data_IF_778972925818
#
_entry.id   IF_778972925818
#
_cell.length_a   1.000
_cell.length_b   1.000
_cell.length_c   1.000
_cell.angle_alpha   90.00
_cell.angle_beta   90.00
_cell.angle_gamma   90.00
#
_symmetry.space_group_name_H-M   'P 1'
#
loop_
_entity.id
_entity.type
_entity.pdbx_description
1 polymer ?
#
# COMPACT_ATOMS: atom_id res chain seq x y z
N UNK A 1 -6.61 18.65 -6.24
CA UNK A 1 -6.98 18.23 -7.37
C UNK A 1 -8.02 17.12 -7.55
N UNK A 2 -8.99 16.86 -6.51
CA UNK A 2 -9.22 15.66 -7.06
C UNK A 2 -8.99 14.14 -6.81
N UNK A 3 -7.43 14.03 -6.79
CA UNK A 3 -7.18 12.73 -6.58
C UNK A 3 -7.56 12.07 -5.10
N UNK A 4 -8.16 10.98 -5.31
CA UNK A 4 -8.48 9.91 -4.17
C UNK A 4 -7.29 9.69 -3.39
N UNK A 5 -7.78 9.79 -2.23
CA UNK A 5 -6.46 9.48 -0.97
C UNK A 5 -7.04 8.07 -0.43
N UNK A 6 -6.46 7.03 -0.37
CA UNK A 6 -7.10 5.73 0.23
C UNK A 6 -5.75 5.12 0.99
N UNK A 7 -6.35 5.36 1.87
CA UNK A 7 -5.17 4.51 3.55
C UNK A 7 -5.28 2.79 3.52
N UNK A 8 -4.78 1.80 2.88
CA UNK A 8 -4.34 0.49 3.41
C UNK A 8 -3.81 0.18 4.46
N UNK A 9 -5.31 0.27 5.18
CA UNK A 9 -4.51 0.03 6.70
C UNK A 9 -4.69 -1.77 7.24
N UNK A 10 -3.48 -2.33 8.05
CA UNK A 10 -3.72 -3.41 8.54
C UNK A 10 -4.16 -3.28 9.53
N UNK A 11 -5.69 -4.29 9.94
CA UNK A 11 -6.55 -4.49 10.30
C UNK A 11 -6.69 -6.23 11.04
N UNK A 12 -6.03 -6.41 11.75
CA UNK A 12 -5.63 -7.88 12.07
C UNK A 12 -6.92 -7.84 13.44
N UNK A 13 -7.40 -9.76 13.12
CA UNK A 13 -8.20 -10.18 14.05
C UNK A 13 -7.53 -11.30 14.86
N UNK A 14 -8.02 -11.13 16.58
CA UNK A 14 -7.57 -12.31 17.18
C UNK A 14 -7.19 -13.59 16.65
N UNK A 15 -5.55 -13.91 16.81
CA UNK A 15 -5.36 -15.41 16.25
C UNK A 15 -4.71 -15.39 14.45
N UNK A 16 -4.65 -14.36 14.13
CA UNK A 16 -4.95 -14.45 12.76
C UNK A 16 -3.08 -14.63 12.49
N UNK A 17 -2.97 -15.46 11.04
CA UNK A 17 -2.00 -16.23 10.64
C UNK A 17 -0.89 -15.32 10.97
N UNK A 18 -0.50 -14.08 10.54
CA UNK A 18 0.71 -13.40 10.43
C UNK A 18 1.00 -13.08 11.47
N UNK A 19 0.26 -13.26 12.47
CA UNK A 19 0.87 -13.14 14.01
C UNK A 19 1.89 -14.51 14.15
N UNK A 20 1.90 -15.69 13.02
CA UNK A 20 3.39 -16.79 13.67
C UNK A 20 4.59 -16.05 13.12
N UNK A 21 4.43 -15.59 12.15
CA UNK A 21 5.65 -14.56 11.62
C UNK A 21 6.23 -13.28 12.37
N UNK A 22 4.85 -12.22 12.67
CA UNK A 22 5.94 -11.06 13.34
C UNK A 22 5.24 -10.67 14.62
N UNK A 23 4.40 -11.64 15.34
CA UNK A 23 3.71 -11.18 16.71
C UNK A 23 2.61 -10.59 16.53
N UNK A 24 1.79 -10.27 17.41
CA UNK A 24 0.49 -9.56 17.31
C UNK A 24 0.99 -8.26 17.46
N UNK A 25 0.59 -7.67 16.01
CA UNK A 25 0.39 -6.35 15.82
C UNK A 25 -1.16 -5.90 15.00
N UNK A 26 -1.04 -4.55 15.01
CA UNK A 26 -2.18 -3.83 14.58
C UNK A 26 -3.51 -4.62 14.46
N UNK A 27 -3.56 -5.27 15.47
CA UNK A 27 -5.23 -5.78 16.33
C UNK A 27 -6.04 -4.61 15.83
N UNK A 28 -7.24 -4.93 15.12
CA UNK A 28 -8.82 -4.17 15.22
C UNK A 28 -8.81 -3.77 16.44
N UNK A 29 -9.19 -2.42 16.50
CA UNK A 29 -10.09 -1.21 17.31
C UNK A 29 -8.85 -1.26 18.88
N UNK A 30 -7.23 -1.45 18.70
CA UNK A 30 -6.29 -0.99 19.05
C UNK A 30 -5.86 0.42 18.53
N UNK A 31 -4.80 1.33 19.29
CA UNK A 31 -3.81 1.94 19.06
C UNK A 31 -2.80 1.94 17.85
N UNK A 32 -2.68 0.61 17.89
CA UNK A 32 -1.50 -0.16 17.41
C UNK A 32 -2.30 -0.30 15.69
N UNK A 33 -3.58 -0.43 15.75
CA UNK A 33 -3.86 -0.33 14.28
C UNK A 33 -4.38 0.97 13.50
N UNK A 34 -4.04 1.90 14.40
CA UNK A 34 -4.62 3.56 14.19
C UNK A 34 -3.06 3.96 13.05
N UNK A 35 -4.03 4.99 12.27
CA UNK A 35 -3.32 6.04 11.60
C UNK A 35 -2.48 6.71 12.28
N UNK A 36 -1.34 6.99 11.96
CA UNK A 36 -0.29 7.96 13.08
C UNK A 36 -1.02 9.41 13.01
N UNK A 37 -1.41 10.40 14.01
CA UNK A 37 -1.83 11.43 13.98
C UNK A 37 -1.53 12.48 13.15
N UNK A 38 -0.14 12.23 12.51
CA UNK A 38 0.39 12.97 11.45
C UNK A 38 -0.18 12.82 9.94
N UNK A 39 -0.46 11.50 10.02
CA UNK A 39 -1.16 10.88 8.34
C UNK A 39 -2.82 10.84 8.73
N UNK A 40 -2.86 11.11 9.78
CA UNK A 40 -5.06 10.95 10.04
C UNK A 40 -5.72 11.07 8.44
N UNK A 41 -6.43 10.43 8.47
CA UNK A 41 -7.06 10.83 7.16
C UNK A 41 -8.07 11.86 7.56
N UNK A 42 -8.32 12.88 6.30
CA UNK A 42 -8.98 13.79 6.60
C UNK A 42 -10.45 13.10 5.58
N UNK A 43 -11.35 14.24 5.64
CA UNK A 43 -12.98 14.39 4.99
C UNK A 43 -12.50 13.68 3.07
N UNK A 44 -13.67 12.93 3.09
CA UNK A 44 -12.96 12.60 1.67
C UNK A 44 -12.00 11.55 1.14
N UNK A 45 -11.24 11.09 2.22
CA UNK A 45 -10.76 9.89 2.49
C UNK A 45 -11.27 8.84 2.46
N UNK A 46 -10.67 7.54 1.78
CA UNK A 46 -11.06 6.11 2.18
C UNK A 46 -10.49 5.44 2.70
N UNK A 47 -10.67 4.87 3.33
CA UNK A 47 -10.22 3.72 4.27
C UNK A 47 -10.15 2.53 4.18
N UNK A 48 -9.10 1.51 3.69
CA UNK A 48 -9.92 -0.39 3.02
C UNK A 48 -8.68 -0.56 4.22
N UNK A 49 -9.52 -1.77 5.01
CA UNK A 49 -8.61 -2.70 6.31
C UNK A 49 -8.72 -3.78 5.76
N UNK A 50 -6.92 -4.09 5.76
CA UNK A 50 -6.66 -5.00 5.11
C UNK A 50 -6.33 -6.14 5.96
N UNK A 51 -5.84 -7.75 5.88
CA UNK A 51 -5.19 -8.55 6.94
C UNK A 51 -4.12 -9.29 6.14
N UNK A 52 -3.76 -9.00 4.87
CA UNK A 52 -2.14 -9.30 4.08
C UNK A 52 -1.73 -8.31 3.61
N UNK A 53 -0.84 -8.91 2.87
CA UNK A 53 0.38 -7.65 2.52
C UNK A 53 -0.40 -6.69 1.89
N UNK A 54 -0.83 -7.19 0.38
CA UNK A 54 -1.47 -6.64 -0.68
C UNK A 54 -2.71 -5.90 0.03
N UNK A 55 -2.82 -4.78 -0.95
CA UNK A 55 -4.63 -3.90 -0.31
C UNK A 55 -5.18 -4.34 -1.47
N UNK A 56 -5.37 -5.47 -1.87
CA UNK A 56 -6.55 -5.93 -2.55
C UNK A 56 -7.01 -7.41 -1.96
N UNK A 57 -5.87 -7.84 -0.97
CA UNK A 57 -6.24 -8.84 -1.19
C UNK A 57 -7.64 -9.31 -0.08
N UNK A 58 -8.53 -9.81 -0.24
CA UNK A 58 -9.82 -9.76 0.90
C UNK A 58 -10.42 -8.60 0.99
N UNK A 59 -9.86 -7.46 0.24
CA UNK A 59 -10.60 -6.27 0.31
C UNK A 59 -11.53 -5.62 -0.79
N UNK A 60 -12.20 -4.56 -0.33
CA UNK A 60 -12.95 -3.93 -1.51
C UNK A 60 -12.33 -2.37 -2.04
N UNK A 61 -10.60 -2.82 -2.49
CA UNK A 61 -9.93 -1.57 -2.51
C UNK A 61 -10.21 -1.81 -4.69
N UNK A 62 -10.29 -2.62 -5.38
CA UNK A 62 -10.37 -3.19 -7.05
C UNK A 62 -11.99 -2.67 -6.91
N UNK A 63 -12.72 -2.67 -6.55
CA UNK A 63 -14.47 -2.27 -6.46
C UNK A 63 -14.22 -0.52 -6.36
N UNK A 64 -13.73 -0.28 -5.09
CA UNK A 64 -13.67 0.82 -5.10
C UNK A 64 -12.38 1.79 -5.86
N UNK A 65 -11.65 1.44 -6.36
CA UNK A 65 -10.87 1.82 -7.39
C UNK A 65 -11.49 1.83 -8.68
N UNK A 66 -12.56 0.91 -9.60
CA UNK A 66 -12.94 0.76 -10.46
C UNK A 66 -14.41 2.22 -10.70
N UNK A 67 -14.85 2.03 -9.41
CA UNK A 67 -15.91 3.13 -9.31
C UNK A 67 -15.37 4.54 -9.07
N UNK A 68 -14.08 5.00 -8.07
CA UNK A 68 -13.80 5.96 -8.86
C UNK A 68 -13.20 6.22 -10.24
N UNK A 69 -13.23 5.45 -11.21
CA UNK A 69 -12.52 5.53 -12.43
C UNK A 69 -11.08 5.49 -12.39
N UNK A 70 -10.38 5.16 -11.38
CA UNK A 70 -9.06 5.04 -11.16
C UNK A 70 -8.32 4.14 -12.60
N UNK A 71 -7.40 4.77 -12.73
CA UNK A 71 -6.00 3.20 -14.04
C UNK A 71 -5.08 3.76 -13.60
N UNK A 72 -4.32 4.29 -13.13
CA UNK A 72 -2.82 4.18 -12.44
C UNK A 72 -3.28 4.77 -10.34
N UNK A 73 -2.14 3.86 -10.21
CA UNK A 73 -2.32 3.86 -8.84
C UNK A 73 -0.68 4.79 -8.20
N UNK A 74 -1.00 5.22 -7.15
CA UNK A 74 0.34 6.01 -6.55
C UNK A 74 0.47 5.71 -5.29
N UNK A 75 1.48 4.15 -5.48
CA UNK A 75 2.06 3.84 -3.96
C UNK A 75 3.09 4.63 -3.53
N UNK A 76 3.00 4.65 -1.96
CA UNK A 76 3.69 5.02 -1.07
C UNK A 76 3.15 4.21 0.59
N UNK A 77 4.30 4.03 1.48
CA UNK A 77 4.31 3.53 3.08
C UNK A 77 5.02 2.43 3.30
N UNK A 78 5.26 1.02 3.91
CA UNK A 78 5.60 0.38 4.13
C UNK A 78 4.83 -0.86 4.04
N UNK A 79 5.95 -1.97 4.39
CA UNK A 79 7.20 -1.92 3.62
C UNK A 79 7.34 -2.02 2.22
N UNK A 80 8.29 -1.45 1.82
CA UNK A 80 8.59 -1.64 0.57
C UNK A 80 8.58 -3.35 0.13
N UNK A 81 9.28 -4.26 0.56
CA UNK A 81 9.38 -5.60 -0.31
C UNK A 81 7.74 -6.15 0.13
N UNK A 82 7.12 -5.86 1.28
CA UNK A 82 5.84 -6.49 1.86
C UNK A 82 4.73 -5.82 1.17
N UNK A 83 3.93 -5.05 2.03
CA UNK A 83 2.49 -4.16 1.49
C UNK A 83 2.82 -3.69 -0.03
N UNK A 84 3.65 -2.76 0.06
CA UNK A 84 4.06 -1.89 -1.27
C UNK A 84 4.16 -3.06 -2.37
N UNK A 85 5.19 -3.85 -1.83
CA UNK A 85 4.97 -5.00 -3.75
C UNK A 85 4.53 -5.63 -3.98
N UNK A 86 3.30 -6.30 -2.55
CA UNK A 86 2.50 -7.22 -3.07
C UNK A 86 0.85 -6.00 -3.18
N UNK A 87 0.91 -5.03 -3.38
CA UNK A 87 0.08 -4.25 -3.57
C UNK A 87 -0.33 -3.66 -4.97
N UNK A 88 1.02 -3.40 -5.61
CA UNK A 88 1.77 -3.35 -6.78
C UNK A 88 1.79 -4.56 -7.69
N UNK A 89 2.12 -5.75 -6.91
CA UNK A 89 1.61 -6.79 -7.83
C UNK A 89 -0.09 -7.14 -8.52
N UNK A 90 -0.31 -7.00 -7.70
CA UNK A 90 -1.96 -7.36 -7.77
C UNK A 90 -2.65 -6.10 -8.49
N UNK A 91 -2.09 -4.77 -7.84
CA UNK A 91 -2.40 -3.20 -8.96
C UNK A 91 -2.31 -3.81 -10.71
N UNK A 92 -1.22 -4.44 -10.67
CA UNK A 92 -0.64 -4.92 -12.52
C UNK A 92 -1.56 -6.25 -12.98
N UNK A 93 -1.88 -6.59 -12.23
CA UNK A 93 -2.59 -8.52 -12.33
C UNK A 93 -4.17 -7.94 -12.75
N UNK A 94 -4.86 -6.83 -11.97
CA UNK A 94 -5.85 -6.24 -12.27
C UNK A 94 -5.73 -5.03 -13.07
N UNK A 95 -4.83 -4.94 -14.16
CA UNK A 95 -4.89 -3.99 -15.05
C UNK A 95 -4.23 -2.41 -14.61
N UNK A 96 -3.94 -1.95 -13.50
CA UNK A 96 -3.96 -0.77 -13.22
C UNK A 96 -2.33 -0.39 -13.88
N UNK A 97 -2.10 0.82 -14.00
CA UNK A 97 -0.41 1.53 -14.17
C UNK A 97 0.08 1.50 -13.02
N UNK A 98 1.19 1.51 -12.41
CA UNK A 98 1.76 1.42 -11.13
C UNK A 98 2.77 2.68 -10.89
N UNK A 99 2.91 3.63 -10.06
CA UNK A 99 4.04 4.33 -10.06
C UNK A 99 4.56 4.28 -8.19
N UNK A 100 5.51 4.12 -8.35
CA UNK A 100 5.70 4.12 -6.82
C UNK A 100 6.81 5.68 -6.66
N UNK A 101 6.48 5.94 -5.39
CA UNK A 101 7.32 7.04 -4.97
C UNK A 101 8.41 6.74 -4.18
N UNK A 102 9.73 6.41 -4.67
CA UNK A 102 11.04 6.23 -3.95
C UNK A 102 10.95 6.31 -2.44
N UNK A 103 11.11 7.91 -2.06
CA UNK A 103 11.19 8.95 -0.99
C UNK A 103 10.11 8.41 -0.15
N UNK A 104 8.95 7.63 -0.78
CA UNK A 104 7.77 7.52 0.58
C UNK A 104 7.62 6.12 0.72
N UNK A 105 8.74 5.56 0.02
CA UNK A 105 8.66 3.86 0.70
C UNK A 105 9.88 3.45 1.20
N UNK A 106 9.88 2.73 2.26
CA UNK A 106 10.76 2.30 3.31
C UNK A 106 10.61 0.53 3.30
N UNK A 107 11.66 0.18 2.99
CA UNK A 107 11.97 -1.22 3.38
C UNK A 107 12.04 -1.96 4.93
N UNK A 108 11.75 -2.73 5.50
CA UNK A 108 11.88 -3.29 6.24
C UNK A 108 13.64 -3.69 6.44
N UNK A 109 14.57 -3.74 5.57
CA UNK A 109 15.82 -4.56 5.56
C UNK A 109 16.51 -3.64 4.31
N UNK A 110 17.46 -2.73 4.78
CA UNK A 110 17.47 -1.43 4.04
C UNK A 110 18.45 -2.11 2.67
N UNK A 111 19.14 -3.34 2.69
CA UNK A 111 19.71 -3.92 1.42
C UNK A 111 18.34 -4.48 0.91
N UNK A 112 17.19 -4.51 0.47
CA UNK A 112 16.05 -4.92 0.23
C UNK A 112 15.31 -3.53 -0.91
N UNK A 113 15.47 -2.48 -0.25
CA UNK A 113 15.28 -1.23 -0.97
C UNK A 113 15.31 -1.03 -2.65
N UNK A 114 16.28 -1.19 -3.07
CA UNK A 114 16.81 -0.76 -4.53
C UNK A 114 16.64 -1.80 -5.07
N UNK A 115 16.70 -3.25 -4.48
CA UNK A 115 16.23 -4.55 -4.89
C UNK A 115 14.95 -4.67 -5.85
N UNK A 116 14.33 -4.23 -4.64
CA UNK A 116 12.97 -4.88 -4.77
C UNK A 116 12.37 -3.12 -5.45
N UNK A 117 12.33 -2.22 -5.58
CA UNK A 117 12.24 -0.99 -6.14
C UNK A 117 12.85 -1.12 -8.22
N UNK A 118 13.72 -1.96 -8.39
CA UNK A 118 14.18 -2.37 -9.53
C UNK A 118 13.55 -3.44 -9.51
N UNK A 119 12.92 -4.52 -9.19
CA UNK A 119 12.24 -5.58 -9.63
C UNK A 119 10.93 -5.31 -10.12
N UNK A 120 10.08 -4.67 -9.43
CA UNK A 120 8.84 -4.04 -9.63
C UNK A 120 8.32 -2.95 -10.59
N UNK A 121 9.62 -2.41 -10.92
CA UNK A 121 9.98 -2.13 -12.04
C UNK A 121 9.92 -3.03 -13.39
N UNK A 122 10.80 -3.82 -13.19
CA UNK A 122 11.43 -4.67 -14.24
C UNK A 122 9.99 -5.36 -14.50
N UNK A 123 9.14 -6.28 -12.99
CA UNK A 123 7.87 -7.15 -13.24
C UNK A 123 6.80 -6.83 -13.38
N UNK A 124 6.39 -5.34 -13.19
CA UNK A 124 5.15 -4.93 -13.03
C UNK A 124 4.97 -3.59 -13.63
N UNK A 125 6.38 -3.59 -14.56
CA UNK A 125 6.49 -1.95 -15.44
C UNK A 125 6.31 -0.83 -14.32
N UNK A 126 6.10 -0.77 -13.37
CA UNK A 126 6.18 0.38 -12.09
C UNK A 126 7.02 1.47 -12.32
N UNK A 127 6.56 2.46 -12.79
CA UNK A 127 7.66 3.94 -12.73
C UNK A 127 7.85 4.26 -11.39
N UNK A 128 9.30 4.48 -10.90
CA UNK A 128 9.76 4.70 -10.05
C UNK A 128 10.18 5.94 -10.07
N UNK A 129 9.60 6.72 -8.90
CA UNK A 129 9.90 8.41 -9.62
C UNK A 129 10.26 8.89 -7.58
N UNK A 130 10.83 10.11 -7.84
CA UNK A 130 11.42 10.69 -6.34
C UNK A 130 10.02 11.96 -6.34
N UNK A 131 9.95 11.95 -4.85
CA UNK A 131 8.58 13.14 -4.61
C UNK A 131 8.59 14.40 -5.33
N UNK A 132 9.91 14.99 -5.65
CA UNK A 132 10.32 15.95 -6.91
C UNK A 132 9.77 15.76 -8.14
N UNK A 133 9.85 14.18 -9.11
CA UNK A 133 9.31 13.65 -10.28
C UNK A 133 7.85 13.80 -10.07
N UNK A 134 7.41 13.92 -9.02
CA UNK A 134 5.71 13.31 -9.21
C UNK A 134 5.19 14.43 -9.29
N UNK A 135 4.39 14.94 -10.77
CA UNK A 135 3.37 15.08 -11.42
C UNK A 135 2.56 14.81 -11.15
N UNK A 136 1.54 15.76 -10.39
CA UNK A 136 -0.40 15.58 -9.93
C UNK A 136 -0.98 16.32 -10.53
#
# INVERSE_FOLDING_TARGET
>A
KGIPVIYACDSHVPGDKEFKLWGEHALRGTEDAEVIDELKPTDGDYIVYKRRYSGFFGTDLDLLLKELGVKEVILCGIYTEYCVKHTAADAFFNGYDVTIVKDCVLSYEDKMQELMLDYMAKAYGAKIVSLEQLSL
#
